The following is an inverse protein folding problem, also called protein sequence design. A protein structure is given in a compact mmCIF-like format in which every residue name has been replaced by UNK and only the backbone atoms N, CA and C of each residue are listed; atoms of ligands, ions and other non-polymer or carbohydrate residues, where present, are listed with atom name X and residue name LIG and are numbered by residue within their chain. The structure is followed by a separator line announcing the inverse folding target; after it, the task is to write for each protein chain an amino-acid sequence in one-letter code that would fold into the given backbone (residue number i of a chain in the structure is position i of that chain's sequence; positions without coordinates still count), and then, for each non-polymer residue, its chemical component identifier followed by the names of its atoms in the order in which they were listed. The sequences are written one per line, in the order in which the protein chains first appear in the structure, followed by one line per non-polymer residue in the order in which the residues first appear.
data_IF_388896490814
#
_entry.id   IF_388896490814
#
_cell.length_a   1.000
_cell.length_b   1.000
_cell.length_c   1.000
_cell.angle_alpha   90.00
_cell.angle_beta   90.00
_cell.angle_gamma   90.00
#
_symmetry.space_group_name_H-M   'P 1'
#
loop_
_entity.id
_entity.type
_entity.pdbx_description
1 polymer ?
#
# COMPACT_ATOMS: atom_id res chain seq x y z
N UNK A 1 20.95 51.35 66.88
CA UNK A 1 20.15 51.59 65.96
C UNK A 1 20.94 51.80 64.39
N UNK A 2 20.55 50.52 63.48
CA UNK A 2 20.76 50.39 61.89
C UNK A 2 20.31 49.43 61.55
N UNK A 3 19.99 49.92 59.79
CA UNK A 3 18.74 50.06 59.23
C UNK A 3 18.22 48.63 59.15
N UNK A 4 16.99 48.30 58.53
CA UNK A 4 16.47 47.32 57.58
C UNK A 4 16.70 47.55 56.48
N UNK A 5 17.37 46.24 55.52
CA UNK A 5 17.44 45.94 54.07
C UNK A 5 16.84 44.68 53.31
N UNK A 6 15.32 43.62 53.64
CA UNK A 6 15.22 43.34 52.63
C UNK A 6 15.01 43.94 51.71
N UNK A 7 15.82 42.89 50.73
CA UNK A 7 15.78 42.94 49.35
C UNK A 7 17.22 42.28 48.53
N UNK A 8 16.68 41.85 47.64
CA UNK A 8 17.57 40.49 47.25
C UNK A 8 17.81 39.07 47.39
N UNK A 9 16.87 38.49 47.78
CA UNK A 9 16.81 36.87 47.96
C UNK A 9 15.72 36.60 46.68
N UNK A 10 14.89 37.79 45.75
CA UNK A 10 14.45 37.21 44.57
C UNK A 10 15.07 37.57 43.14
N UNK A 11 16.44 37.86 43.21
CA UNK A 11 17.46 37.59 42.18
C UNK A 11 18.40 36.23 42.13
N UNK A 12 18.38 34.96 43.29
CA UNK A 12 19.08 33.93 43.23
C UNK A 12 17.98 33.06 42.37
N UNK A 13 16.45 32.98 42.88
CA UNK A 13 15.94 32.17 42.08
C UNK A 13 15.83 32.50 40.33
N UNK A 14 15.99 33.53 39.89
CA UNK A 14 15.99 33.77 38.28
C UNK A 14 17.06 33.42 37.53
N UNK A 15 17.85 32.92 38.31
CA UNK A 15 19.38 32.09 37.47
C UNK A 15 19.12 30.81 37.20
N UNK A 16 18.12 30.04 37.77
CA UNK A 16 18.42 28.83 37.92
C UNK A 16 17.01 28.22 36.99
N UNK A 17 15.97 29.28 36.42
CA UNK A 17 14.96 28.45 35.52
C UNK A 17 15.35 28.97 33.65
N UNK A 18 16.54 28.93 33.72
CA UNK A 18 17.04 29.19 32.20
C UNK A 18 17.62 28.25 31.49
N UNK A 19 17.85 27.20 31.89
CA UNK A 19 18.72 25.97 31.34
C UNK A 19 17.97 24.64 30.84
N UNK A 20 17.16 24.73 30.35
CA UNK A 20 16.16 23.12 30.86
C UNK A 20 15.42 23.57 29.76
N UNK A 21 15.50 24.58 28.80
CA UNK A 21 15.05 24.38 26.99
C UNK A 21 15.83 24.69 26.27
N UNK A 22 15.52 23.82 24.95
CA UNK A 22 16.31 23.37 24.05
C UNK A 22 17.62 22.48 24.49
N UNK A 23 18.00 21.58 24.60
CA UNK A 23 17.60 20.52 22.96
C UNK A 23 17.03 19.10 23.09
N UNK A 24 15.45 18.46 22.90
CA UNK A 24 15.29 17.61 22.60
C UNK A 24 15.48 17.79 20.77
N UNK A 25 16.71 18.21 20.40
CA UNK A 25 16.87 18.04 18.96
C UNK A 25 17.22 16.69 19.19
N UNK A 26 15.85 15.87 18.73
CA UNK A 26 15.91 14.76 18.18
C UNK A 26 16.77 13.98 16.84
N UNK A 27 18.24 14.08 18.03
CA UNK A 27 18.97 12.51 16.93
C UNK A 27 17.95 12.40 15.57
N UNK A 28 18.25 12.14 14.96
CA UNK A 28 17.25 11.25 13.36
C UNK A 28 18.36 9.95 13.77
N UNK A 29 17.61 9.12 14.68
CA UNK A 29 18.43 7.83 14.41
C UNK A 29 18.82 7.73 13.22
N UNK A 30 20.38 7.70 13.03
CA UNK A 30 20.92 7.20 11.66
C UNK A 30 20.40 5.89 11.32
N UNK A 31 19.79 5.95 10.14
CA UNK A 31 19.22 4.76 9.12
C UNK A 31 20.84 3.74 9.19
N UNK A 32 21.03 2.90 9.84
CA UNK A 32 22.18 1.42 9.55
C UNK A 32 22.31 1.19 8.00
N UNK A 33 23.66 0.68 7.49
CA UNK A 33 23.81 0.14 6.07
C UNK A 33 22.73 -0.60 5.20
N UNK A 34 22.48 -0.43 4.46
CA UNK A 34 21.17 -1.11 3.43
C UNK A 34 21.40 -2.31 3.20
N UNK A 35 20.70 -3.17 3.67
CA UNK A 35 20.93 -4.81 3.76
C UNK A 35 20.80 -4.90 2.29
N UNK A 36 21.31 -6.34 1.64
CA UNK A 36 21.22 -7.49 0.49
C UNK A 36 19.61 -7.41 0.80
N UNK A 37 18.91 -6.82 -0.50
CA UNK A 37 17.43 -6.70 -1.00
C UNK A 37 18.02 -8.26 -1.94
N UNK A 38 16.92 -9.35 -1.73
CA UNK A 38 17.03 -10.60 -2.17
C UNK A 38 15.90 -11.24 -2.22
N UNK A 39 14.90 -11.57 -3.41
CA UNK A 39 13.56 -12.45 -3.17
C UNK A 39 14.45 -14.09 -3.74
N UNK A 40 14.05 -15.06 -2.65
CA UNK A 40 14.83 -16.30 -3.15
C UNK A 40 13.76 -17.26 -3.55
N UNK A 41 12.53 -16.55 -4.34
CA UNK A 41 11.82 -17.37 -4.56
C UNK A 41 11.42 -17.04 -6.37
N UNK A 42 10.93 -17.57 -7.14
CA UNK A 42 10.34 -17.77 -8.32
C UNK A 42 9.44 -17.07 -8.41
N UNK A 43 9.05 -15.50 -9.55
CA UNK A 43 7.70 -15.05 -9.57
C UNK A 43 6.83 -15.71 -10.87
N UNK A 44 7.36 -16.82 -11.34
CA UNK A 44 6.36 -17.98 -11.98
C UNK A 44 6.07 -18.70 -11.49
N UNK A 45 6.42 -19.41 -10.20
CA UNK A 45 5.96 -20.39 -9.45
C UNK A 45 5.30 -20.01 -8.34
N UNK A 46 5.46 -18.66 -7.90
CA UNK A 46 5.24 -18.17 -6.77
C UNK A 46 3.84 -17.48 -6.87
N UNK A 47 3.99 -16.32 -8.25
CA UNK A 47 2.80 -15.81 -8.22
C UNK A 47 2.14 -16.05 -9.57
N UNK A 48 1.84 -17.57 -9.89
CA UNK A 48 0.87 -17.99 -10.68
C UNK A 48 -0.36 -18.45 -10.96
N UNK A 49 -1.14 -17.91 -9.98
CA UNK A 49 -2.63 -18.40 -9.64
C UNK A 49 -3.29 -18.06 -11.26
N UNK A 50 -4.50 -18.61 -11.53
CA UNK A 50 -5.11 -18.75 -12.79
C UNK A 50 -6.05 -17.99 -12.87
N UNK A 51 -6.57 -17.32 -13.59
CA UNK A 51 -7.95 -16.44 -13.80
C UNK A 51 -8.83 -16.90 -12.95
N UNK A 52 -9.48 -18.15 -13.01
CA UNK A 52 -10.48 -19.24 -12.97
C UNK A 52 -10.53 -18.98 -11.27
N UNK A 53 -9.13 -19.57 -10.67
CA UNK A 53 -9.50 -19.39 -9.29
C UNK A 53 -9.47 -17.79 -8.51
N UNK A 54 -8.70 -16.89 -9.33
CA UNK A 54 -8.96 -15.27 -9.16
C UNK A 54 -11.02 -14.81 -8.88
N UNK A 55 -11.43 -15.80 -10.22
CA UNK A 55 -12.57 -15.62 -10.24
C UNK A 55 -13.50 -16.28 -9.42
N UNK A 56 -13.49 -17.88 -8.93
CA UNK A 56 -14.08 -18.53 -8.27
C UNK A 56 -14.13 -17.40 -6.85
N UNK A 57 -12.99 -17.23 -6.59
CA UNK A 57 -12.71 -16.38 -5.28
C UNK A 57 -13.58 -14.97 -5.21
N UNK A 58 -13.52 -14.38 -6.21
CA UNK A 58 -13.92 -12.96 -6.26
C UNK A 58 -15.82 -13.06 -6.24
N UNK A 59 -16.26 -14.24 -6.67
CA UNK A 59 -17.47 -14.49 -7.23
C UNK A 59 -18.05 -15.12 -5.42
N UNK A 60 -17.54 -15.56 -4.50
CA UNK A 60 -17.69 -16.48 -3.13
C UNK A 60 -18.01 -15.46 -2.27
N UNK A 61 -16.61 -14.24 -2.40
CA UNK A 61 -16.71 -13.18 -1.18
C UNK A 61 -17.11 -11.59 -1.88
N UNK A 62 -16.96 -11.67 -2.87
CA UNK A 62 -17.36 -10.04 -3.50
C UNK A 62 -19.10 -9.66 -3.76
N UNK A 63 -18.93 -8.60 -4.58
CA UNK A 63 -20.69 -8.02 -4.34
C UNK A 63 -21.02 -8.05 -5.85
N UNK A 64 -22.37 -7.90 -5.99
CA UNK A 64 -22.79 -8.36 -7.60
C UNK A 64 -22.09 -7.29 -8.37
N UNK A 65 -21.64 -7.69 -9.31
CA UNK A 65 -21.27 -6.97 -10.33
C UNK A 65 -22.07 -6.18 -10.96
N UNK A 66 -21.89 -4.51 -10.84
CA UNK A 66 -22.55 -2.95 -11.25
C UNK A 66 -21.95 -3.33 -12.52
N UNK A 67 -23.60 -2.92 -13.31
CA UNK A 67 -23.70 -2.56 -15.27
C UNK A 67 -22.68 -1.82 -15.41
N UNK A 68 -22.83 -0.69 -14.96
CA UNK A 68 -22.08 0.52 -15.43
C UNK A 68 -21.66 1.65 -13.87
N UNK A 69 -21.34 3.01 -14.20
CA UNK A 69 -20.70 3.77 -13.04
C UNK A 69 -22.23 4.29 -11.94
N UNK A 70 -23.14 4.34 -12.53
CA UNK A 70 -24.11 4.96 -12.02
C UNK A 70 -24.91 3.70 -11.10
N UNK A 71 -25.05 2.42 -11.36
CA UNK A 71 -25.62 0.88 -10.73
C UNK A 71 -24.40 0.83 -9.66
N UNK A 72 -22.97 1.34 -9.88
CA UNK A 72 -21.64 1.09 -9.09
C UNK A 72 -22.08 1.92 -7.74
N UNK A 73 -22.83 3.27 -7.99
CA UNK A 73 -22.78 4.40 -6.59
C UNK A 73 -24.09 3.69 -5.79
N UNK A 74 -24.95 2.73 -6.46
CA UNK A 74 -25.39 2.05 -5.21
C UNK A 74 -25.27 0.87 -4.60
N UNK A 75 -24.15 0.18 -4.97
CA UNK A 75 -23.11 -1.22 -4.55
C UNK A 75 -22.19 -0.81 -3.75
N UNK A 76 -21.38 0.71 -3.73
CA UNK A 76 -20.71 1.10 -3.16
C UNK A 76 -20.81 0.98 -1.70
N UNK A 77 -22.07 1.04 -1.10
CA UNK A 77 -22.66 1.17 0.07
C UNK A 77 -22.11 -0.09 1.17
N UNK A 78 -21.66 -1.22 0.02
CA UNK A 78 -20.61 -2.53 0.63
C UNK A 78 -19.57 -2.64 0.72
N UNK A 79 -19.13 -1.32 0.04
CA UNK A 79 -17.55 -0.97 -0.26
C UNK A 79 -16.91 0.05 0.39
N UNK A 80 -15.79 -0.10 0.59
CA UNK A 80 -14.92 0.89 1.34
C UNK A 80 -13.64 1.76 0.10
N UNK A 81 -14.53 3.13 0.26
CA UNK A 81 -13.67 3.70 -0.70
C UNK A 81 -11.83 3.46 -0.64
N UNK A 82 -10.91 3.48 -1.55
CA UNK A 82 -9.66 3.87 -1.35
C UNK A 82 -8.87 5.25 -1.63
N UNK A 83 -8.35 5.75 -1.03
CA UNK A 83 -7.25 6.95 -1.25
C UNK A 83 -5.94 6.81 -1.28
N UNK A 84 -5.45 7.57 -1.92
CA UNK A 84 -3.72 7.64 -1.35
C UNK A 84 -3.81 8.20 0.10
N UNK A 85 -3.13 7.09 0.87
CA UNK A 85 -2.75 7.46 2.44
C UNK A 85 -0.78 6.90 2.38
N UNK A 86 -1.07 6.98 3.60
CA UNK A 86 0.40 6.38 3.99
C UNK A 86 1.18 5.80 3.27
N UNK A 87 0.63 4.45 2.97
CA UNK A 87 1.04 3.19 2.85
C UNK A 87 1.29 3.16 1.19
N UNK A 88 0.01 3.54 0.72
CA UNK A 88 -0.39 3.61 -1.28
C UNK A 88 -0.84 4.37 -1.54
N UNK A 89 -0.12 4.92 -2.81
CA UNK A 89 -0.75 5.73 -4.03
C UNK A 89 -1.63 5.05 -4.68
N UNK A 90 -2.80 5.78 -4.76
CA UNK A 90 -3.79 5.14 -5.83
C UNK A 90 -3.94 6.19 -7.25
N UNK A 91 -3.55 5.53 -7.97
CA UNK A 91 -3.24 6.21 -9.43
C UNK A 91 -4.83 6.81 -10.06
N UNK A 92 -4.48 7.51 -10.82
CA UNK A 92 -5.40 7.91 -12.02
C UNK A 92 -6.39 6.97 -12.67
N UNK A 93 -7.40 6.54 -11.78
CA UNK A 93 -8.32 5.49 -12.15
C UNK A 93 -8.87 5.20 -13.72
N UNK A 94 -8.64 5.85 -14.85
CA UNK A 94 -9.39 5.63 -16.14
C UNK A 94 -10.88 4.74 -16.04
N UNK A 95 -10.11 3.16 -16.30
CA UNK A 95 -10.83 2.27 -16.41
C UNK A 95 -11.54 1.43 -14.87
N UNK A 96 -11.52 2.11 -14.03
CA UNK A 96 -12.20 1.01 -12.45
C UNK A 96 -12.77 2.69 -11.24
N UNK A 97 -13.37 2.19 -10.42
CA UNK A 97 -13.63 2.53 -9.22
C UNK A 97 -12.71 2.36 -8.34
N UNK A 98 -12.55 3.85 -7.26
CA UNK A 98 -11.60 3.20 -6.23
C UNK A 98 -12.39 2.59 -4.91
N UNK A 99 -13.17 1.72 -5.05
CA UNK A 99 -14.01 0.79 -3.95
C UNK A 99 -13.22 -0.94 -3.75
N UNK A 100 -13.65 -1.08 -2.72
CA UNK A 100 -13.12 -2.18 -2.47
C UNK A 100 -14.13 -3.13 -1.68
N UNK A 101 -14.21 -4.32 -1.49
CA UNK A 101 -14.95 -4.65 0.05
C UNK A 101 -13.90 -4.76 0.93
N UNK A 102 -14.88 -4.49 2.33
CA UNK A 102 -14.10 -4.39 3.52
C UNK A 102 -12.36 -5.13 3.65
N UNK A 103 -12.97 -6.40 3.44
CA UNK A 103 -11.62 -7.18 3.41
C UNK A 103 -10.19 -7.19 2.51
N UNK A 104 -10.81 -6.80 1.26
CA UNK A 104 -9.81 -6.64 0.32
C UNK A 104 -9.06 -5.57 0.29
N UNK A 105 -9.92 -4.23 0.90
CA UNK A 105 -9.39 -2.50 1.51
C UNK A 105 -8.24 -3.24 2.79
N UNK A 106 -8.69 -4.01 3.42
CA UNK A 106 -7.95 -4.52 5.00
C UNK A 106 -6.36 -5.17 3.96
N UNK A 107 -6.78 -5.86 3.11
CA UNK A 107 -5.28 -6.80 2.54
C UNK A 107 -4.57 -5.29 2.12
N UNK A 108 -5.24 -4.59 0.71
CA UNK A 108 -4.14 -3.39 0.81
C UNK A 108 -3.67 -2.71 1.38
N UNK A 109 -4.43 -2.37 2.62
CA UNK A 109 -3.69 -1.78 3.58
C UNK A 109 -2.06 -2.47 4.42
N UNK A 110 -2.31 -3.55 4.81
CA UNK A 110 -1.32 -4.57 5.08
C UNK A 110 -0.47 -4.68 4.01
N UNK A 111 -0.53 -5.12 2.57
CA UNK A 111 0.67 -4.87 1.69
C UNK A 111 1.31 -3.58 1.93
N UNK A 112 0.67 -2.46 1.97
CA UNK A 112 1.39 -1.20 1.61
C UNK A 112 2.17 -1.13 3.66
N UNK A 113 1.66 -1.69 4.42
CA UNK A 113 1.86 -1.45 5.89
C UNK A 113 3.23 -2.38 5.64
N UNK A 114 3.08 -3.60 5.22
CA UNK A 114 3.84 -4.89 5.61
C UNK A 114 5.44 -4.60 4.56
N UNK A 115 5.37 -3.48 3.20
CA UNK A 115 6.12 -2.95 2.03
C UNK A 115 7.21 -2.21 3.29
N UNK A 116 6.69 -1.47 3.78
CA UNK A 116 7.28 -0.08 4.27
C UNK A 116 8.16 -1.13 5.41
N UNK A 117 7.52 -1.79 6.10
CA UNK A 117 8.07 -2.17 7.59
C UNK A 117 9.11 -3.36 7.02
N UNK A 118 9.18 -3.97 5.88
CA UNK A 118 10.27 -4.61 4.93
C UNK A 118 11.23 -4.06 4.78
N UNK A 119 10.99 -2.81 3.98
CA UNK A 119 11.87 -1.81 3.51
C UNK A 119 13.04 -1.08 5.26
N UNK A 120 12.00 -0.56 6.20
CA UNK A 120 13.13 -0.03 7.36
C UNK A 120 13.91 -1.40 7.87
N UNK A 121 13.42 -2.71 7.86
CA UNK A 121 14.30 -3.46 8.39
C UNK A 121 15.17 -3.86 7.51
N UNK A 122 14.92 -3.26 6.25
CA UNK A 122 16.17 -3.50 5.01
C UNK A 122 17.45 -2.53 5.35
N UNK A 123 16.64 -0.92 6.02
CA UNK A 123 17.43 0.13 5.92
C UNK A 123 17.29 0.59 4.85
N UNK A 124 16.36 0.68 3.83
CA UNK A 124 15.86 0.98 2.83
C UNK A 124 15.44 2.86 3.00
N UNK A 125 15.24 3.10 1.77
CA UNK A 125 14.72 4.49 1.61
C UNK A 125 12.67 4.01 1.79
N UNK A 126 11.93 4.81 2.19
CA UNK A 126 10.40 4.14 2.53
C UNK A 126 9.78 4.43 1.48
N UNK A 127 9.19 3.92 0.67
CA UNK A 127 8.57 3.56 -0.80
C UNK A 127 6.99 3.69 -0.42
N UNK A 128 6.09 4.10 -1.11
CA UNK A 128 5.05 3.60 -1.46
C UNK A 128 4.68 2.90 -2.65
N UNK A 129 3.88 1.93 -2.41
CA UNK A 129 3.30 1.10 -3.77
C UNK A 129 2.21 1.78 -4.62
N UNK A 130 2.03 1.60 -5.90
CA UNK A 130 1.26 2.40 -6.18
C UNK A 130 0.03 1.05 -7.06
N UNK A 131 -1.24 1.85 -6.84
CA UNK A 131 -2.30 0.89 -6.80
C UNK A 131 -3.11 1.29 -8.35
N UNK A 132 -3.28 0.43 -9.60
CA UNK A 132 -3.51 1.21 -10.83
C UNK A 132 -4.64 0.60 -11.44
N UNK A 133 -5.17 -0.47 -10.97
CA UNK A 133 -6.71 -0.90 -11.03
C UNK A 133 -7.15 -1.47 -10.04
N UNK A 134 -8.61 -1.32 -9.58
CA UNK A 134 -9.34 -1.50 -8.85
C UNK A 134 -10.47 -2.14 -9.03
N UNK A 135 -11.76 -1.60 -9.12
CA UNK A 135 -12.90 -2.30 -9.13
C UNK A 135 -13.86 -1.77 -10.72
N UNK A 136 -13.93 -2.65 -11.15
CA UNK A 136 -14.59 -2.31 -12.55
C UNK A 136 -15.78 -2.34 -12.81
N UNK A 137 -16.72 -1.87 -13.12
CA UNK A 137 -18.24 -2.34 -14.02
C UNK A 137 -18.09 -2.83 -14.97
N UNK A 138 -19.25 -3.59 -15.70
CA UNK A 138 -19.19 -4.67 -17.04
C UNK A 138 -18.90 -3.67 -18.42
N UNK A 139 -19.12 -1.88 -18.03
CA UNK A 139 -19.13 -1.53 -19.48
C UNK A 139 -17.62 -0.72 -19.55
N UNK A 140 -16.75 -1.00 -17.90
CA UNK A 140 -15.77 -0.35 -17.93
C UNK A 140 -14.60 -1.71 -18.39
N UNK A 141 -14.85 -2.89 -18.24
CA UNK A 141 -14.22 -3.91 -18.94
C UNK A 141 -14.62 -4.40 -20.77
N UNK A 142 -15.70 -4.08 -20.92
CA UNK A 142 -16.44 -4.02 -22.23
C UNK A 142 -15.24 -2.80 -23.04
N UNK A 143 -15.47 -1.80 -22.44
CA UNK A 143 -14.30 -0.76 -22.98
C UNK A 143 -12.79 -1.14 -22.88
N UNK A 144 -12.84 -1.33 -22.11
CA UNK A 144 -11.27 -1.99 -22.21
C UNK A 144 -11.00 -2.90 -23.08
N UNK A 145 -11.85 -4.04 -23.28
CA UNK A 145 -11.39 -5.14 -24.49
C UNK A 145 -11.75 -4.83 -25.89
N UNK A 146 -12.07 -3.61 -26.04
CA UNK A 146 -12.02 -2.89 -27.45
C UNK A 146 -10.38 -2.38 -27.35
N UNK A 147 -9.55 -1.96 -26.43
CA UNK A 147 -8.18 -1.27 -26.45
C UNK A 147 -7.24 -2.70 -26.80
N UNK A 148 -7.20 -4.04 -25.79
CA UNK A 148 -6.86 -4.65 -25.15
C UNK A 148 -7.43 -5.77 -25.60
N UNK A 149 -6.94 -6.67 -26.53
CA UNK A 149 -7.77 -7.55 -26.58
C UNK A 149 -7.01 -8.99 -25.79
N UNK A 150 -6.09 -8.66 -25.12
CA UNK A 150 -5.73 -10.03 -24.22
C UNK A 150 -7.01 -9.95 -22.80
N UNK A 151 -7.64 -8.43 -22.44
CA UNK A 151 -8.50 -8.52 -21.45
C UNK A 151 -9.51 -9.69 -21.33
N UNK A 152 -9.87 -10.15 -20.69
CA UNK A 152 -10.81 -11.12 -20.05
C UNK A 152 -12.16 -10.65 -20.36
N UNK A 153 -13.59 -11.50 -20.56
CA UNK A 153 -14.97 -10.29 -20.23
C UNK A 153 -15.36 -10.83 -18.65
N UNK A 154 -14.57 -11.46 -18.36
CA UNK A 154 -14.83 -12.22 -16.73
C UNK A 154 -13.88 -11.60 -16.20
N UNK A 155 -14.13 -10.48 -15.56
CA UNK A 155 -13.05 -10.18 -15.04
C UNK A 155 -12.90 -10.21 -13.33
N UNK A 156 -12.27 -10.37 -12.22
CA UNK A 156 -12.38 -10.97 -10.70
C UNK A 156 -12.50 -9.22 -10.30
N UNK A 157 -12.33 -8.19 -11.11
CA UNK A 157 -12.16 -6.62 -10.74
C UNK A 157 -13.82 -6.70 -10.88
N UNK A 158 -14.48 -7.24 -11.02
CA UNK A 158 -15.94 -6.91 -10.96
C UNK A 158 -16.76 -7.06 -9.88
N UNK A 159 -15.82 -7.60 -8.92
CA UNK A 159 -16.47 -8.08 -7.68
C UNK A 159 -16.26 -7.24 -6.12
N UNK A 160 -15.43 -6.30 -6.54
CA UNK A 160 -14.78 -5.40 -5.81
C UNK A 160 -13.57 -6.29 -4.49
N UNK A 161 -12.95 -7.62 -5.16
CA UNK A 161 -12.31 -7.81 -4.47
C UNK A 161 -10.76 -8.22 -4.56
N UNK A 162 -10.44 -7.43 -5.88
CA UNK A 162 -9.34 -7.57 -6.66
C UNK A 162 -8.87 -6.26 -7.09
N UNK A 163 -7.58 -5.96 -6.87
CA UNK A 163 -7.04 -4.73 -7.50
C UNK A 163 -5.74 -5.07 -8.07
N UNK A 164 -4.63 -4.18 -8.86
CA UNK A 164 -3.45 -4.31 -9.43
C UNK A 164 -2.57 -3.30 -8.38
N UNK A 165 -1.14 -3.97 -8.32
CA UNK A 165 -0.36 -2.96 -7.46
C UNK A 165 0.85 -2.97 -8.75
N UNK A 166 1.25 -1.79 -9.23
CA UNK A 166 2.57 -1.67 -9.96
C UNK A 166 3.59 -2.57 -9.71
N UNK A 167 4.02 -3.18 -10.36
CA UNK A 167 5.87 -3.47 -9.63
C UNK A 167 6.88 -2.68 -10.57
N UNK A 168 6.82 -1.60 -11.32
CA UNK A 168 7.43 -0.80 -12.13
C UNK A 168 7.29 0.65 -11.40
N UNK A 169 6.46 1.16 -11.15
CA UNK A 169 6.52 2.39 -10.58
C UNK A 169 6.10 1.93 -8.79
N UNK A 170 7.05 3.35 -8.37
CA UNK A 170 6.70 3.46 -6.67
C UNK A 170 6.58 5.09 -6.34
N UNK A 171 6.15 5.64 -5.19
CA UNK A 171 6.39 6.95 -4.68
C UNK A 171 7.55 6.84 -3.60
N UNK A 172 8.53 7.74 -3.97
CA UNK A 172 9.58 7.51 -2.26
C UNK A 172 8.74 8.54 -1.31
N UNK A 173 8.77 7.81 -0.14
CA UNK A 173 7.89 8.88 1.21
C UNK A 173 8.90 9.95 1.21
N UNK A 174 9.95 9.97 1.27
CA UNK A 174 11.28 10.87 1.76
C UNK A 174 12.00 11.79 0.62
N UNK A 175 11.92 12.50 -0.21
CA UNK A 175 12.31 13.27 -0.95
C UNK A 175 13.89 13.66 -0.94
N UNK A 176 14.12 13.68 1.16
CA UNK A 176 15.14 14.81 1.22
C UNK A 176 16.13 13.51 1.24
N UNK A 177 15.44 11.95 1.63
CA UNK A 177 16.71 10.92 1.99
C UNK A 177 17.13 10.33 0.44
N UNK A 178 18.68 10.51 0.60
CA UNK A 178 19.69 10.28 -0.61
C UNK A 178 19.93 8.96 -1.11
N UNK A 179 19.37 8.44 -0.24
CA UNK A 179 19.37 6.75 -0.62
C UNK A 179 18.41 6.40 -1.93
N UNK A 180 18.68 5.86 -3.01
CA UNK A 180 17.11 5.33 -3.53
C UNK A 180 17.50 3.84 -3.99
N UNK A 181 16.70 3.12 -4.27
CA UNK A 181 15.89 1.68 -4.53
C UNK A 181 15.48 1.82 -5.77
N UNK A 182 16.27 0.75 -6.59
CA UNK A 182 15.96 0.49 -7.87
C UNK A 182 14.55 -0.43 -8.06
N UNK A 183 13.55 0.08 -9.19
CA UNK A 183 12.43 -0.81 -9.53
C UNK A 183 12.13 -2.06 -8.75
N UNK A 184 13.44 -2.98 -9.19
CA UNK A 184 13.50 -4.38 -9.19
C UNK A 184 13.93 -4.39 -7.94
N UNK A 185 14.60 -4.03 -6.87
CA UNK A 185 14.59 -3.89 -5.56
C UNK A 185 13.21 -3.90 -4.50
N UNK A 186 12.75 -3.02 -5.14
CA UNK A 186 11.51 -2.61 -4.48
C UNK A 186 10.82 -4.01 -4.92
N UNK A 187 10.50 -4.32 -6.26
CA UNK A 187 9.78 -5.64 -6.71
C UNK A 187 9.92 -6.88 -6.06
N UNK A 188 11.16 -7.21 -5.58
CA UNK A 188 11.84 -8.11 -4.72
C UNK A 188 11.11 -7.97 -3.34
N UNK A 189 11.11 -7.06 -3.08
CA UNK A 189 10.82 -6.54 -1.65
C UNK A 189 9.08 -6.86 -1.56
N UNK A 190 8.51 -6.29 -2.51
CA UNK A 190 7.13 -6.13 -2.87
C UNK A 190 6.52 -8.04 -2.82
N UNK A 191 7.52 -8.66 -3.32
CA UNK A 191 6.95 -10.31 -3.35
C UNK A 191 7.33 -11.33 -2.46
N UNK A 192 8.23 -10.72 -1.31
CA UNK A 192 8.63 -11.44 -0.59
C UNK A 192 7.01 -10.81 0.68
N UNK A 193 6.91 -9.55 0.44
CA UNK A 193 5.15 -9.59 1.24
C UNK A 193 3.93 -10.14 0.78
N UNK A 194 4.52 -10.14 -0.49
CA UNK A 194 2.92 -11.14 -1.46
C UNK A 194 2.87 -12.42 -1.28
N UNK A 195 4.31 -13.18 -1.20
CA UNK A 195 4.29 -14.31 -0.79
C UNK A 195 4.02 -14.74 0.17
N UNK A 196 4.19 -14.12 1.39
CA UNK A 196 4.29 -14.45 3.13
C UNK A 196 2.52 -14.52 2.65
N UNK A 197 2.17 -13.08 2.37
CA UNK A 197 0.21 -13.24 2.75
C UNK A 197 -0.47 -13.98 1.87
N UNK A 198 0.25 -14.57 0.84
CA UNK A 198 -0.29 -15.28 0.04
C UNK A 198 0.34 -16.56 0.77
N UNK A 199 1.11 -17.46 1.49
CA UNK A 199 1.48 -18.52 2.62
C UNK A 199 -0.04 -18.46 3.38
N UNK A 200 -0.69 -17.21 3.92
CA UNK A 200 -1.13 -17.13 4.86
C UNK A 200 -2.56 -16.86 4.45
N UNK A 201 -2.55 -17.53 2.82
CA UNK A 201 -4.10 -17.85 2.48
C UNK A 201 -5.15 -16.92 2.47
N UNK A 202 -4.41 -15.23 2.26
CA UNK A 202 -4.93 -14.02 2.83
C UNK A 202 -5.27 -13.74 1.00
N UNK A 203 -4.83 -13.99 0.25
CA UNK A 203 -4.97 -13.88 -1.36
C UNK A 203 -4.65 -14.76 -2.46
N UNK A 204 -4.75 -14.48 -3.32
CA UNK A 204 -4.40 -15.03 -4.70
C UNK A 204 -3.26 -13.97 -5.70
N UNK A 205 -2.36 -14.30 -6.08
CA UNK A 205 -1.41 -13.35 -6.99
C UNK A 205 -1.13 -13.63 -8.15
N UNK A 206 -1.15 -13.02 -9.29
CA UNK A 206 -0.75 -13.08 -10.27
C UNK A 206 0.15 -12.08 -10.94
N UNK A 207 1.21 -12.49 -11.23
CA UNK A 207 2.65 -11.45 -11.74
C UNK A 207 2.42 -11.36 -13.27
N UNK A 208 1.75 -10.17 -13.41
CA UNK A 208 1.39 -10.26 -14.89
C UNK A 208 2.73 -9.26 -15.57
N UNK A 209 3.33 -9.64 -16.63
CA UNK A 209 4.95 -9.20 -16.67
C UNK A 209 4.69 -7.91 -17.74
N UNK A 210 3.24 -8.48 -19.01
CA UNK A 210 2.94 -7.19 -19.99
C UNK A 210 2.10 -6.17 -19.53
N UNK A 211 1.77 -6.37 -18.27
CA UNK A 211 0.84 -4.64 -17.78
C UNK A 211 2.12 -4.23 -16.70
N UNK A 212 2.45 -4.90 -16.55
CA UNK A 212 3.35 -4.32 -15.15
C UNK A 212 3.29 -3.72 -13.63
N UNK A 213 1.78 -4.69 -13.48
CA UNK A 213 1.65 -5.42 -12.19
C UNK A 213 1.21 -6.72 -11.56
N UNK A 214 1.07 -6.81 -9.83
CA UNK A 214 0.91 -7.78 -9.11
C UNK A 214 -0.99 -7.75 -9.34
N UNK A 215 -1.24 -8.61 -10.17
CA UNK A 215 -2.80 -8.94 -9.53
C UNK A 215 -3.24 -9.72 -8.77
N UNK A 216 -4.21 -8.46 -8.06
CA UNK A 216 -4.20 -9.63 -6.51
C UNK A 216 -5.67 -9.43 -6.13
N UNK A 217 -6.23 -10.92 -5.33
CA UNK A 217 -7.52 -11.10 -5.01
C UNK A 217 -7.54 -11.34 -3.98
N UNK A 218 -8.01 -10.72 -3.04
CA UNK A 218 -8.42 -10.70 -1.55
C UNK A 218 -8.78 -12.39 -1.34
N UNK A 219 -8.47 -13.20 -0.08
CA UNK A 219 -9.00 -14.63 0.02
C UNK A 219 -9.46 -14.51 1.35
N UNK A 220 -10.67 -15.07 1.89
CA UNK A 220 -11.06 -15.49 3.21
C UNK A 220 -11.28 -16.99 3.56
N UNK A 221 -10.64 -17.28 4.69
CA UNK A 221 -10.96 -18.43 4.69
C UNK A 221 -12.22 -19.67 5.17
N UNK A 222 -12.61 -20.38 4.06
CA UNK A 222 -13.46 -20.93 4.24
C UNK A 222 -14.21 -21.73 6.01
#
# INVERSE_FOLDING_TARGET
MMKKTTLSIWFMMAAFAAAAICSSCGKKEQRGELKRIWYNGSYNRDFKDLNDVHLAEAERIGIKPASNREEAEKVKKEMKEISTNEYYEVEELKHSIPYLIPSAAKLLEDIGRNFQDSLRNLNASIYKVKVTSVTRTIDDVKNLKKRNTNSSQNSAHRYGTTFDVSWVRYTKVDESDTLNIDNDRLKMVLAMVLRDLKREERCYVKHERKQGCFHITAREKK
#
